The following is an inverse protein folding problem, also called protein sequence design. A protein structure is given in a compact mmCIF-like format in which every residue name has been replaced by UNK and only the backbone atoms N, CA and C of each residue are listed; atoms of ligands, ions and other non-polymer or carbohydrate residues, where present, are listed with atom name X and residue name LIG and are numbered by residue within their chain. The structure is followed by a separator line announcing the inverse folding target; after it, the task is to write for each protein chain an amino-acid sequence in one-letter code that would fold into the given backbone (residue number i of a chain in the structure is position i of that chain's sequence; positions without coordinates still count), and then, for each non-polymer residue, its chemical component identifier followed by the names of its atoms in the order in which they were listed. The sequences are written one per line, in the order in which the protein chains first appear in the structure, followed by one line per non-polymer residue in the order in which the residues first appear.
data_IF_861970759448
#
_entry.id   IF_861970759448
#
_cell.length_a   1.000
_cell.length_b   1.000
_cell.length_c   1.000
_cell.angle_alpha   90.00
_cell.angle_beta   90.00
_cell.angle_gamma   90.00
#
_symmetry.space_group_name_H-M   'P 1'
#
loop_
_entity.id
_entity.type
_entity.pdbx_description
1 polymer ?
#
# COMPACT_ATOMS: atom_id res chain seq x y z
N UNK A 1 48.89 -40.05 36.52
CA UNK A 1 48.87 -38.78 35.46
C UNK A 1 47.82 -38.02 35.96
N UNK A 2 48.47 -36.91 36.60
CA UNK A 2 47.74 -35.55 36.98
C UNK A 2 47.31 -34.97 35.74
N UNK A 3 46.05 -34.61 34.94
CA UNK A 3 45.37 -33.39 34.36
C UNK A 3 45.08 -32.04 35.29
N UNK A 4 46.31 -31.19 34.69
CA UNK A 4 46.25 -29.91 34.94
C UNK A 4 44.72 -29.09 34.03
N UNK A 5 44.68 -28.13 35.07
CA UNK A 5 43.37 -27.67 34.67
C UNK A 5 43.46 -26.45 33.89
N UNK A 6 42.40 -26.79 32.52
CA UNK A 6 42.20 -25.68 31.90
C UNK A 6 42.19 -23.96 32.41
N UNK A 7 42.77 -23.31 31.38
CA UNK A 7 42.98 -22.20 31.55
C UNK A 7 41.62 -21.34 31.18
N UNK A 8 40.68 -21.03 31.61
CA UNK A 8 39.85 -20.12 30.73
C UNK A 8 39.95 -18.42 30.35
N UNK A 9 40.17 -18.41 29.29
CA UNK A 9 40.48 -17.04 28.98
C UNK A 9 39.64 -15.93 29.54
N UNK A 10 39.91 -14.69 29.62
CA UNK A 10 39.63 -13.58 30.57
C UNK A 10 38.40 -12.69 30.38
N UNK A 11 37.92 -13.01 28.81
CA UNK A 11 37.21 -12.44 28.32
C UNK A 11 35.95 -12.88 28.10
N UNK A 12 36.03 -14.54 28.65
CA UNK A 12 34.42 -15.32 29.16
C UNK A 12 33.94 -14.96 30.35
N UNK A 13 35.15 -14.22 31.53
CA UNK A 13 34.74 -14.19 32.61
C UNK A 13 33.72 -12.41 32.78
N UNK A 14 34.16 -11.79 32.17
CA UNK A 14 33.87 -10.48 31.86
C UNK A 14 32.42 -11.03 30.90
N UNK A 15 31.89 -11.28 30.09
CA UNK A 15 30.65 -11.37 29.66
C UNK A 15 29.60 -12.00 30.65
N UNK A 16 30.19 -12.79 31.64
CA UNK A 16 29.43 -13.75 32.97
C UNK A 16 29.19 -12.82 33.94
N UNK A 17 30.15 -12.05 33.94
CA UNK A 17 30.07 -10.59 35.34
C UNK A 17 28.77 -9.69 34.71
N UNK A 18 28.50 -9.21 33.14
CA UNK A 18 28.09 -8.18 32.83
C UNK A 18 26.42 -8.89 32.40
N UNK A 19 26.04 -9.67 32.55
CA UNK A 19 24.26 -10.82 32.51
C UNK A 19 24.41 -11.22 34.13
N UNK A 20 25.13 -11.24 34.78
CA UNK A 20 24.63 -11.55 36.40
C UNK A 20 24.12 -10.28 36.78
N UNK A 21 24.81 -8.83 36.39
CA UNK A 21 24.29 -7.89 36.81
C UNK A 21 23.61 -7.06 35.64
N UNK A 22 22.96 -7.28 34.52
CA UNK A 22 21.59 -6.87 34.17
C UNK A 22 20.41 -7.81 34.66
N UNK A 23 21.00 -8.95 35.20
CA UNK A 23 19.30 -9.31 35.86
C UNK A 23 19.26 -9.05 37.06
N UNK A 24 20.22 -9.04 37.79
CA UNK A 24 20.07 -8.35 39.35
C UNK A 24 19.50 -6.15 39.12
N UNK A 25 19.70 -6.05 38.21
CA UNK A 25 19.18 -4.42 37.58
C UNK A 25 17.86 -4.71 37.25
N UNK A 26 17.16 -5.73 36.39
CA UNK A 26 16.00 -6.28 36.02
C UNK A 26 15.23 -6.65 37.03
N UNK A 27 15.53 -7.65 38.54
CA UNK A 27 14.80 -7.79 39.28
C UNK A 27 14.49 -6.37 40.82
N UNK A 28 15.92 -5.44 40.51
CA UNK A 28 15.63 -4.81 41.06
C UNK A 28 14.27 -3.51 40.44
N UNK A 29 14.45 -3.50 39.20
CA UNK A 29 13.20 -2.70 38.37
C UNK A 29 12.06 -2.78 38.93
N UNK A 30 11.97 -4.57 38.68
CA UNK A 30 10.85 -5.11 38.99
C UNK A 30 10.11 -5.21 40.33
N UNK A 31 10.92 -4.92 41.04
CA UNK A 31 10.55 -5.17 42.95
C UNK A 31 10.27 -3.23 42.76
N UNK A 32 10.77 -2.93 42.46
CA UNK A 32 10.23 -0.91 42.45
C UNK A 32 9.11 -0.99 41.89
N UNK A 33 9.08 -1.56 41.11
CA UNK A 33 7.27 -1.23 40.05
C UNK A 33 6.50 -1.74 41.05
N UNK A 34 6.66 -3.24 41.73
CA UNK A 34 5.78 -3.76 42.82
C UNK A 34 5.82 -3.22 43.54
N UNK A 35 6.19 -2.27 44.34
CA UNK A 35 6.06 -1.56 45.76
C UNK A 35 5.48 -0.57 45.08
N UNK A 36 5.57 0.31 44.12
CA UNK A 36 5.04 1.48 43.67
C UNK A 36 3.71 1.56 43.69
N UNK A 37 2.83 0.29 42.99
CA UNK A 37 1.83 -0.09 42.58
C UNK A 37 0.91 -0.55 44.13
N UNK A 38 1.66 -0.97 45.06
CA UNK A 38 0.92 -0.92 46.33
C UNK A 38 0.16 -0.38 47.41
N UNK A 39 0.73 1.29 46.87
CA UNK A 39 0.94 2.58 47.87
C UNK A 39 -0.30 2.91 47.40
N UNK A 40 -1.17 2.64 46.19
CA UNK A 40 -2.32 3.60 45.75
C UNK A 40 -3.59 2.78 46.28
N UNK A 41 -3.68 2.14 47.32
CA UNK A 41 -5.82 1.93 47.81
C UNK A 41 -6.38 2.71 48.89
N UNK A 42 -7.14 2.76 49.11
CA UNK A 42 -8.30 3.94 48.59
C UNK A 42 -9.02 4.93 49.55
N UNK A 43 -9.16 6.11 48.98
CA UNK A 43 -9.77 6.82 49.22
C UNK A 43 -10.57 7.90 48.69
N UNK A 44 -11.66 7.86 47.66
CA UNK A 44 -13.15 8.51 47.71
C UNK A 44 -14.41 7.79 46.92
N UNK A 45 -14.86 7.62 48.23
CA UNK A 45 -16.40 7.76 48.14
C UNK A 45 -16.91 9.00 48.54
N UNK A 46 -16.96 9.80 47.22
CA UNK A 46 -18.02 10.83 47.50
C UNK A 46 -18.06 11.03 46.22
N UNK A 47 -19.33 10.43 45.61
CA UNK A 47 -19.70 11.20 44.36
C UNK A 47 -19.58 12.51 44.13
N UNK A 48 -18.90 12.90 42.70
CA UNK A 48 -19.16 13.90 41.80
C UNK A 48 -19.58 13.40 40.67
N UNK A 49 -20.51 13.42 40.44
CA UNK A 49 -21.56 13.59 39.12
C UNK A 49 -20.82 14.82 38.24
N UNK A 50 -19.93 14.14 37.72
CA UNK A 50 -19.31 14.75 36.20
C UNK A 50 -20.46 14.16 35.65
N UNK A 51 -20.95 15.43 34.43
CA UNK A 51 -22.14 15.37 33.36
C UNK A 51 -21.12 14.18 32.46
N UNK A 52 -21.36 13.12 32.23
CA UNK A 52 -20.81 12.20 30.72
C UNK A 52 -21.17 13.39 29.69
N UNK A 53 -20.26 14.12 29.13
CA UNK A 53 -20.27 14.60 27.87
C UNK A 53 -19.77 13.70 27.00
N UNK A 54 -20.54 12.71 26.55
CA UNK A 54 -20.86 11.69 25.49
C UNK A 54 -21.32 12.77 24.09
N UNK A 55 -20.25 13.89 24.09
CA UNK A 55 -20.67 14.52 22.62
C UNK A 55 -19.95 13.89 21.78
N UNK A 56 -19.94 12.20 21.35
CA UNK A 56 -19.79 11.70 19.87
C UNK A 56 -20.86 12.26 19.44
N UNK A 57 -20.79 13.51 18.87
CA UNK A 57 -21.38 13.62 17.45
C UNK A 57 -20.87 13.15 16.84
N UNK A 58 -21.67 11.85 16.70
CA UNK A 58 -21.87 11.20 14.79
C UNK A 58 -22.61 12.30 14.21
N UNK A 59 -21.20 12.49 13.48
CA UNK A 59 -21.32 13.36 12.52
C UNK A 59 -22.26 12.74 11.54
N UNK A 60 -23.29 13.61 11.19
CA UNK A 60 -24.52 12.80 10.33
C UNK A 60 -23.76 12.49 9.04
N UNK A 61 -24.02 11.54 8.46
CA UNK A 61 -23.34 10.06 7.24
C UNK A 61 -24.11 11.08 6.51
N UNK A 62 -24.05 12.12 5.81
CA UNK A 62 -23.90 12.24 4.43
C UNK A 62 -23.00 11.67 3.67
N UNK A 63 -23.73 10.70 3.32
CA UNK A 63 -23.30 9.43 2.40
C UNK A 63 -22.35 10.17 1.09
N UNK A 64 -21.27 10.86 1.74
CA UNK A 64 -20.17 10.95 0.83
C UNK A 64 -19.74 10.64 -0.26
N UNK A 65 -19.73 8.98 -0.22
CA UNK A 65 -19.94 7.68 -1.48
C UNK A 65 -21.13 6.86 -1.89
N UNK A 66 -21.68 6.47 -2.66
CA UNK A 66 -22.23 5.84 -3.22
C UNK A 66 -21.90 4.00 -3.00
N UNK A 67 -20.39 4.31 -3.22
CA UNK A 67 -20.13 3.11 -3.32
C UNK A 67 -20.32 2.24 -2.02
N UNK A 68 -20.19 1.02 -2.22
CA UNK A 68 -20.61 -0.11 -1.05
C UNK A 68 -19.19 0.03 0.01
N UNK A 69 -17.89 -0.04 -0.32
CA UNK A 69 -16.97 0.36 0.92
C UNK A 69 -15.94 1.84 -0.01
N UNK A 70 -15.27 2.21 1.10
CA UNK A 70 -14.40 3.45 0.72
C UNK A 70 -13.54 3.98 2.03
N UNK A 71 -12.48 4.46 1.45
CA UNK A 71 -11.51 4.60 2.74
C UNK A 71 -11.06 6.21 2.09
N UNK A 72 -10.77 7.19 2.73
CA UNK A 72 -9.79 8.48 2.34
C UNK A 72 -8.56 8.51 3.56
N UNK A 73 -7.24 7.81 2.89
CA UNK A 73 -5.83 8.43 3.74
C UNK A 73 -5.12 9.73 3.19
N UNK A 74 -4.72 10.34 4.46
CA UNK A 74 -3.69 11.21 4.06
C UNK A 74 -2.10 10.36 3.36
N UNK A 75 -1.30 10.53 3.06
CA UNK A 75 -0.72 9.64 2.48
C UNK A 75 0.92 9.50 3.34
N UNK A 76 1.28 10.93 4.10
CA UNK A 76 2.25 11.67 4.56
C UNK A 76 2.29 10.18 6.27
N UNK A 77 1.06 10.74 6.60
CA UNK A 77 0.81 10.17 8.48
C UNK A 77 0.08 9.01 8.38
N UNK A 78 -0.59 8.55 7.57
CA UNK A 78 -1.41 7.47 7.39
C UNK A 78 -3.27 7.73 7.62
N UNK A 79 -2.96 8.84 8.23
CA UNK A 79 -4.29 9.48 8.74
C UNK A 79 -5.47 9.28 7.60
N UNK A 80 -6.79 8.38 8.60
CA UNK A 80 -7.63 7.99 8.31
C UNK A 80 -8.83 9.30 7.73
N UNK A 81 -9.39 10.37 7.11
CA UNK A 81 -10.20 10.93 7.20
C UNK A 81 -11.24 10.56 7.02
N UNK A 82 -11.74 9.62 6.15
CA UNK A 82 -12.89 9.42 5.67
C UNK A 82 -13.05 7.67 5.31
N UNK A 83 -13.76 7.11 6.26
CA UNK A 83 -14.12 5.50 5.44
C UNK A 83 -15.97 5.12 5.76
N UNK A 84 -16.09 4.67 4.95
CA UNK A 84 -17.24 3.64 4.84
C UNK A 84 -16.93 2.05 4.81
N UNK A 85 -17.61 1.36 5.20
CA UNK A 85 -17.40 -0.19 5.40
C UNK A 85 -15.65 -0.25 4.65
N UNK A 86 -14.61 0.04 5.20
CA UNK A 86 -13.32 -0.10 4.73
C UNK A 86 -12.81 -1.53 4.76
N UNK A 87 -12.98 -2.10 6.24
CA UNK A 87 -12.57 -3.30 6.87
C UNK A 87 -13.41 -4.38 5.97
N UNK A 88 -14.61 -4.55 5.00
CA UNK A 88 -15.41 -5.21 4.56
C UNK A 88 -14.38 -5.65 3.79
N UNK A 89 -14.11 -7.53 3.36
CA UNK A 89 -13.53 -8.23 2.68
C UNK A 89 -14.37 -8.12 0.61
N UNK A 90 -13.56 -8.27 -0.32
CA UNK A 90 -14.48 -7.58 -1.47
C UNK A 90 -13.13 -8.14 -2.37
N UNK A 91 -13.33 -8.16 -3.58
CA UNK A 91 -12.67 -8.69 -4.76
C UNK A 91 -11.98 -7.43 -5.16
N UNK A 92 -10.93 -7.45 -5.52
CA UNK A 92 -9.96 -5.90 -5.59
C UNK A 92 -9.44 -5.95 -7.02
N UNK A 93 -10.14 -7.03 -8.25
CA UNK A 93 -9.47 -7.22 -9.45
C UNK A 93 -8.31 -6.38 -9.85
N UNK A 94 -8.45 -5.50 -10.78
CA UNK A 94 -6.56 -4.83 -10.99
C UNK A 94 -6.25 -3.91 -10.21
N UNK A 95 -6.90 -4.02 -8.74
CA UNK A 95 -6.21 -2.87 -8.06
C UNK A 95 -5.11 -3.91 -7.24
N UNK A 96 -5.06 -5.13 -7.75
CA UNK A 96 -4.04 -6.57 -7.56
C UNK A 96 -2.79 -5.79 -7.65
N UNK A 97 -2.72 -5.28 -9.24
CA UNK A 97 -1.40 -4.75 -9.43
C UNK A 97 -0.86 -3.57 -8.79
N UNK A 98 -1.50 -3.29 -7.45
CA UNK A 98 -0.57 -2.05 -6.56
C UNK A 98 0.29 -3.17 -6.01
N UNK A 99 0.21 -4.39 -6.00
CA UNK A 99 1.24 -5.45 -4.50
C UNK A 99 2.20 -5.88 -6.07
N UNK A 100 1.70 -5.92 -7.21
CA UNK A 100 2.62 -6.45 -7.95
C UNK A 100 3.94 -5.42 -8.21
N UNK A 101 3.30 -4.27 -8.41
CA UNK A 101 4.02 -2.95 -8.73
C UNK A 101 4.84 -2.87 -7.51
N UNK A 102 4.40 -2.90 -6.18
CA UNK A 102 5.27 -2.88 -4.54
C UNK A 102 6.89 -4.15 -5.38
N UNK A 103 6.36 -5.30 -5.60
CA UNK A 103 7.28 -6.01 -5.54
C UNK A 103 8.52 -6.29 -6.28
N UNK A 104 7.84 -5.51 -7.99
CA UNK A 104 8.53 -5.06 -8.76
C UNK A 104 9.60 -3.85 -8.09
N UNK A 105 9.42 -2.92 -7.82
CA UNK A 105 10.27 -1.35 -7.13
C UNK A 105 10.52 -2.18 -5.60
N UNK A 106 10.85 -2.99 -5.01
CA UNK A 106 11.36 -4.07 -3.89
C UNK A 106 12.04 -4.06 -4.82
N UNK A 107 12.58 -5.15 -5.87
CA UNK A 107 13.15 -5.95 -6.52
C UNK A 107 14.52 -4.75 -6.99
N UNK A 108 13.86 -3.82 -7.95
CA UNK A 108 14.15 -2.74 -8.28
C UNK A 108 15.75 -1.81 -6.51
N UNK A 109 14.76 -1.42 -5.73
CA UNK A 109 15.68 -1.44 -4.68
C UNK A 109 16.56 -1.86 -3.91
N UNK A 110 16.02 -3.24 -3.93
CA UNK A 110 17.27 -3.73 -3.83
C UNK A 110 18.76 -4.10 -5.14
N UNK A 111 18.29 -3.60 -5.80
CA UNK A 111 19.31 -3.65 -7.06
C UNK A 111 19.29 -4.94 -7.90
N UNK A 112 18.30 -5.87 -7.02
CA UNK A 112 18.29 -7.08 -8.27
C UNK A 112 17.39 -7.09 -9.45
N UNK A 113 17.03 -6.19 -9.62
CA UNK A 113 16.56 -5.62 -10.95
C UNK A 113 16.73 -4.32 -11.49
N UNK A 114 16.86 -3.67 -12.33
CA UNK A 114 16.90 -2.48 -13.30
C UNK A 114 16.32 -2.26 -14.49
N UNK A 115 15.72 -0.91 -14.05
CA UNK A 115 14.61 -0.50 -15.35
C UNK A 115 15.19 -0.74 -16.75
N UNK A 116 16.41 -0.88 -17.10
CA UNK A 116 16.90 -1.38 -18.55
C UNK A 116 17.30 -2.71 -18.97
N UNK A 117 16.77 -3.18 -17.29
CA UNK A 117 16.87 -5.10 -17.82
C UNK A 117 15.71 -5.64 -18.79
N UNK A 118 16.01 -6.55 -19.63
CA UNK A 118 15.18 -7.14 -20.56
C UNK A 118 14.56 -8.32 -20.03
N UNK A 119 13.27 -7.97 -20.29
CA UNK A 119 11.77 -9.37 -20.15
C UNK A 119 11.53 -10.09 -21.32
N UNK A 120 11.72 -11.71 -21.02
CA UNK A 120 11.35 -12.03 -22.26
C UNK A 120 9.95 -12.57 -21.97
N UNK A 121 8.75 -12.56 -22.88
CA UNK A 121 7.22 -12.90 -22.95
C UNK A 121 7.25 -14.43 -22.95
N UNK A 122 6.80 -15.33 -21.59
CA UNK A 122 6.69 -16.46 -21.97
C UNK A 122 5.49 -16.88 -22.69
N UNK A 123 4.90 -17.79 -23.03
CA UNK A 123 3.72 -18.62 -23.71
C UNK A 123 2.64 -17.88 -22.46
N UNK A 124 2.79 -18.38 -21.27
CA UNK A 124 2.30 -18.17 -20.20
C UNK A 124 1.64 -16.45 -20.02
N UNK A 125 2.41 -15.74 -19.91
CA UNK A 125 1.95 -14.25 -19.96
C UNK A 125 1.41 -13.82 -21.61
N UNK A 126 1.55 -14.58 -22.04
CA UNK A 126 1.00 -14.17 -23.36
C UNK A 126 -0.66 -14.63 -23.44
N UNK A 127 -0.98 -15.95 -23.04
CA UNK A 127 -1.85 -16.25 -22.56
C UNK A 127 -2.98 -15.61 -21.99
N UNK A 128 -2.71 -14.83 -21.21
CA UNK A 128 -3.95 -13.75 -20.51
C UNK A 128 -4.84 -13.52 -21.10
N UNK A 129 -5.64 -13.63 -20.16
CA UNK A 129 -7.10 -12.61 -20.35
C UNK A 129 -7.02 -11.24 -20.28
N UNK A 130 -8.48 -10.88 -20.34
CA UNK A 130 -8.72 -9.64 -19.58
C UNK A 130 -7.99 -8.28 -20.31
N UNK A 131 -7.25 -7.45 -19.66
CA UNK A 131 -6.53 -6.36 -20.13
C UNK A 131 -5.43 -6.84 -20.71
N UNK A 132 -4.89 -6.34 -21.35
CA UNK A 132 -3.56 -6.74 -22.20
C UNK A 132 -3.03 -5.47 -23.08
N UNK A 133 -1.45 -5.80 -23.17
CA UNK A 133 -0.79 -4.90 -23.87
C UNK A 133 -0.67 -5.85 -25.01
N UNK A 134 -1.00 -7.23 -25.58
CA UNK A 134 -0.84 -7.92 -26.49
C UNK A 134 0.25 -8.66 -26.73
N UNK A 135 1.35 -8.71 -25.71
CA UNK A 135 2.98 -9.27 -25.95
C UNK A 135 2.49 -10.42 -26.62
N UNK A 136 3.47 -10.65 -27.80
CA UNK A 136 3.84 -12.17 -27.86
C UNK A 136 4.70 -13.15 -27.45
N UNK A 137 4.33 -13.85 -27.64
CA UNK A 137 5.29 -14.87 -27.25
C UNK A 137 6.88 -14.88 -27.81
N UNK A 138 7.97 -15.02 -26.61
CA UNK A 138 9.28 -14.83 -27.05
C UNK A 138 9.73 -13.04 -27.21
N UNK A 139 8.50 -12.49 -27.52
CA UNK A 139 8.96 -10.76 -27.72
C UNK A 139 9.84 -10.14 -26.40
N UNK A 140 10.60 -9.44 -26.35
CA UNK A 140 11.08 -8.65 -25.36
C UNK A 140 10.70 -7.40 -25.31
N UNK A 141 10.91 -6.99 -23.94
CA UNK A 141 10.66 -5.44 -23.22
C UNK A 141 11.47 -5.09 -22.37
N UNK A 142 11.46 -3.93 -22.05
CA UNK A 142 12.49 -3.24 -21.20
C UNK A 142 11.03 -3.41 -19.34
N UNK A 143 11.82 -3.56 -18.44
CA UNK A 143 11.50 -3.17 -17.41
C UNK A 143 10.24 -2.17 -17.03
N UNK A 144 11.57 -1.42 -17.47
CA UNK A 144 10.60 0.30 -17.21
C UNK A 144 9.13 0.28 -18.62
N UNK A 145 9.25 -0.19 -20.27
CA UNK A 145 8.01 -0.70 -20.53
C UNK A 145 6.88 -1.54 -19.80
N UNK A 146 7.48 -2.01 -19.06
CA UNK A 146 6.46 -3.59 -18.75
C UNK A 146 5.89 -2.68 -17.62
N UNK A 147 6.46 -1.77 -16.71
CA UNK A 147 5.84 -0.74 -15.73
C UNK A 147 5.01 -0.01 -16.04
N UNK A 148 4.74 0.23 -17.16
CA UNK A 148 4.44 1.29 -17.94
C UNK A 148 2.85 0.94 -18.28
N UNK A 149 3.09 -0.80 -18.78
CA UNK A 149 2.06 -1.80 -19.61
C UNK A 149 1.14 -1.74 -18.30
N UNK A 150 1.86 -2.08 -16.94
CA UNK A 150 0.75 -2.35 -16.12
C UNK A 150 0.03 -1.07 -15.20
N UNK A 151 0.73 0.07 -15.19
CA UNK A 151 -0.01 0.95 -14.73
C UNK A 151 -0.43 1.81 -15.65
N UNK A 152 -0.58 2.20 -16.50
CA UNK A 152 -1.41 2.73 -17.90
C UNK A 152 -2.39 1.97 -18.25
N UNK A 153 -2.08 0.64 -18.70
CA UNK A 153 -3.38 0.18 -19.21
C UNK A 153 -3.71 -0.82 -18.76
N UNK A 154 -3.14 -1.26 -17.83
CA UNK A 154 -3.50 -2.65 -16.58
C UNK A 154 -3.07 -4.17 -17.36
N UNK A 155 -1.86 -3.84 -18.57
CA UNK A 155 -2.01 -5.69 -18.71
C UNK A 155 -1.78 -5.96 -17.79
N UNK A 156 -2.53 -7.64 -18.43
CA UNK A 156 -2.37 -8.55 -17.71
C UNK A 156 -0.87 -9.24 -17.66
N UNK A 157 -0.70 -9.23 -19.20
CA UNK A 157 0.77 -10.10 -19.81
C UNK A 157 1.69 -9.34 -19.21
N UNK A 158 1.64 -7.96 -19.22
CA UNK A 158 2.68 -7.29 -18.64
C UNK A 158 3.25 -7.80 -16.92
N UNK A 159 2.26 -7.88 -16.36
CA UNK A 159 2.59 -8.32 -15.07
C UNK A 159 2.80 -10.04 -14.35
N UNK A 160 2.04 -10.90 -15.42
CA UNK A 160 2.80 -12.14 -15.81
C UNK A 160 3.93 -12.12 -15.77
N UNK A 161 4.02 -11.38 -17.33
CA UNK A 161 5.98 -11.53 -17.83
C UNK A 161 6.62 -11.01 -16.41
N UNK A 162 6.90 -9.93 -15.67
CA UNK A 162 7.08 -9.16 -14.74
C UNK A 162 7.34 -10.41 -13.50
N UNK A 163 6.00 -11.42 -13.32
CA UNK A 163 6.00 -11.68 -11.99
C UNK A 163 7.08 -12.90 -12.29
N UNK A 164 7.20 -13.61 -13.30
CA UNK A 164 7.74 -14.74 -13.77
C UNK A 164 9.70 -14.22 -14.02
N UNK A 165 9.81 -13.19 -14.27
CA UNK A 165 11.32 -12.78 -14.45
C UNK A 165 11.72 -12.68 -13.42
N UNK A 166 10.88 -12.03 -12.19
CA UNK A 166 11.55 -11.70 -10.58
C UNK A 166 11.44 -13.22 -10.22
N UNK A 167 10.27 -14.19 -10.44
CA UNK A 167 10.51 -15.12 -9.31
C UNK A 167 10.30 -16.60 -9.82
N UNK A 168 10.64 -16.45 -11.29
CA UNK A 168 10.41 -17.88 -11.86
C UNK A 168 9.27 -18.38 -12.35
N UNK A 169 8.07 -17.87 -11.45
CA UNK A 169 6.56 -17.99 -11.69
C UNK A 169 5.52 -17.24 -11.11
N UNK A 170 4.79 -17.29 -11.42
CA UNK A 170 3.72 -16.76 -10.97
C UNK A 170 3.17 -16.64 -9.85
N UNK A 171 3.35 -18.37 -9.51
CA UNK A 171 3.04 -18.59 -8.07
C UNK A 171 4.21 -18.24 -7.00
N UNK A 172 5.48 -18.34 -7.27
CA UNK A 172 6.33 -17.67 -6.54
C UNK A 172 6.23 -16.80 -6.26
N UNK A 173 5.88 -15.74 -7.31
CA UNK A 173 5.65 -14.31 -7.59
C UNK A 173 4.54 -14.08 -5.94
N UNK A 174 3.22 -14.49 -6.55
CA UNK A 174 1.76 -14.61 -5.47
C UNK A 174 2.33 -15.30 -3.72
N UNK A 175 3.06 -15.97 -3.87
CA UNK A 175 3.18 -16.20 -2.56
C UNK A 175 4.34 -15.10 -1.84
N UNK A 176 5.05 -14.43 -2.33
CA UNK A 176 5.64 -13.06 -2.26
C UNK A 176 4.62 -11.85 -2.24
N UNK A 177 3.63 -11.57 -2.63
CA UNK A 177 2.61 -10.82 -2.57
C UNK A 177 1.93 -10.87 -1.13
N UNK A 178 1.55 -12.03 -1.01
CA UNK A 178 1.05 -12.39 0.50
C UNK A 178 2.01 -12.35 1.56
N UNK A 179 3.03 -12.58 1.56
CA UNK A 179 4.33 -12.80 2.54
C UNK A 179 4.07 -10.78 2.85
N UNK A 180 4.11 -10.13 1.85
CA UNK A 180 4.31 -8.53 1.55
C UNK A 180 3.48 -7.67 2.34
N UNK A 181 2.05 -8.66 1.81
CA UNK A 181 0.77 -7.93 2.26
C UNK A 181 0.85 -8.30 3.70
N UNK A 182 1.24 -9.58 3.99
CA UNK A 182 1.50 -9.55 5.83
C UNK A 182 2.81 -8.93 6.52
N UNK A 183 3.95 -8.63 5.78
CA UNK A 183 4.72 -7.58 6.50
C UNK A 183 4.22 -6.17 6.42
N UNK A 184 2.88 -5.40 5.52
CA UNK A 184 2.41 -4.25 5.55
C UNK A 184 1.26 -4.43 6.90
N UNK A 185 1.33 -5.30 7.35
CA UNK A 185 -0.08 -5.54 8.27
C UNK A 185 -1.41 -5.51 7.51
N UNK A 186 -1.56 -6.07 6.60
CA UNK A 186 -2.43 -6.34 5.43
C UNK A 186 -3.85 -7.69 6.24
N UNK A 187 -4.49 -7.34 7.25
CA UNK A 187 -4.74 -8.50 7.58
C UNK A 187 -6.26 -9.05 7.08
N UNK A 188 -6.97 -8.52 6.02
CA UNK A 188 -8.27 -8.72 5.93
C UNK A 188 -7.39 -8.93 3.92
N UNK A 189 -6.26 -9.58 3.71
CA UNK A 189 -6.13 -9.73 2.09
C UNK A 189 -5.33 -10.82 2.06
N UNK A 190 -5.95 -11.48 0.72
CA UNK A 190 -5.20 -12.90 0.01
C UNK A 190 -4.88 -12.52 -1.10
N UNK A 191 -4.00 -12.86 -2.00
CA UNK A 191 -3.53 -12.86 -3.25
C UNK A 191 -3.65 -14.57 -3.95
N UNK A 192 -4.52 -14.78 -5.04
CA UNK A 192 -4.30 -16.25 -5.59
C UNK A 192 -3.22 -15.78 -6.85
N UNK A 193 -3.56 -14.62 -7.90
CA UNK A 193 -2.66 -13.97 -9.15
C UNK A 193 -2.46 -13.12 -8.60
N UNK A 194 -1.11 -12.86 -9.90
CA UNK A 194 -0.74 -11.36 -9.48
C UNK A 194 -1.34 -9.89 -10.69
N UNK A 195 -2.71 -10.42 -11.22
CA UNK A 195 -2.77 -8.99 -12.02
C UNK A 195 -4.70 -8.85 -11.36
N UNK A 196 -5.14 -10.05 -10.45
CA UNK A 196 -6.78 -9.34 -10.24
C UNK A 196 -7.32 -10.07 -11.22
N UNK A 197 -7.23 -11.24 -11.97
CA UNK A 197 -7.81 -11.78 -13.21
C UNK A 197 -8.84 -13.27 -12.62
N UNK A 198 -8.44 -13.90 -11.25
CA UNK A 198 -9.33 -14.75 -10.62
C UNK A 198 -10.73 -14.65 -9.85
N UNK A 199 -11.41 -15.32 -10.53
CA UNK A 199 -12.98 -15.20 -9.97
C UNK A 199 -13.35 -16.12 -8.17
N UNK A 200 -11.96 -16.21 -7.74
CA UNK A 200 -12.14 -17.42 -6.60
C UNK A 200 -12.30 -16.41 -5.65
N UNK A 201 -13.22 -16.52 -4.13
CA UNK A 201 -13.13 -15.86 -3.56
C UNK A 201 -12.41 -15.71 -3.00
N UNK A 202 -11.29 -16.22 -2.79
CA UNK A 202 -10.13 -16.45 -1.82
C UNK A 202 -9.42 -15.29 -2.01
N UNK A 203 -9.10 -14.81 -3.51
CA UNK A 203 -9.06 -13.61 -3.82
C UNK A 203 -9.43 -12.48 -3.20
N UNK A 204 -9.40 -11.74 -2.59
CA UNK A 204 -9.68 -10.93 -1.55
C UNK A 204 -8.77 -9.41 -1.02
N UNK A 205 -9.16 -8.36 -0.31
CA UNK A 205 -8.68 -7.45 -0.06
C UNK A 205 -9.68 -6.40 0.91
N UNK A 206 -9.68 -5.63 1.73
CA UNK A 206 -10.12 -4.33 2.07
C UNK A 206 -10.05 -2.74 1.35
N UNK A 207 -10.77 -2.47 1.31
CA UNK A 207 -10.39 -0.52 1.29
C UNK A 207 -9.54 -0.12 1.77
N UNK A 208 -9.19 -0.34 2.73
CA UNK A 208 -8.04 -0.30 4.14
C UNK A 208 -6.98 -0.64 3.84
N UNK A 209 -6.77 -2.18 3.49
CA UNK A 209 -5.65 -2.59 3.06
C UNK A 209 -4.91 -2.29 1.76
N UNK A 210 -5.87 -1.68 0.90
CA UNK A 210 -5.71 -1.34 -0.56
C UNK A 210 -5.15 -0.19 -0.27
N UNK A 211 -5.61 1.07 0.56
CA UNK A 211 -4.72 2.58 1.15
C UNK A 211 -3.14 2.43 2.07
N UNK A 212 -3.38 0.89 2.85
CA UNK A 212 -1.79 0.79 3.05
C UNK A 212 -0.89 0.12 1.85
N UNK A 213 -1.43 -0.89 1.15
CA UNK A 213 -0.38 -0.83 -0.32
C UNK A 213 -0.23 0.28 -0.63
N UNK A 214 -1.40 1.32 -1.21
CA UNK A 214 -1.18 2.57 -2.04
C UNK A 214 -0.43 3.26 -1.12
N UNK A 215 -0.34 3.43 -0.53
CA UNK A 215 0.59 5.03 0.42
C UNK A 215 2.03 3.62 0.82
N UNK A 216 2.20 2.59 0.84
CA UNK A 216 3.23 2.06 0.74
C UNK A 216 4.13 2.11 -0.72
N UNK A 217 3.09 2.02 -1.71
CA UNK A 217 3.92 2.07 -2.77
C UNK A 217 4.29 3.52 -3.42
N UNK A 218 3.37 5.23 -3.07
CA UNK A 218 3.72 6.00 -3.29
C UNK A 218 4.79 6.97 -2.47
N UNK A 219 4.64 6.35 -1.36
CA UNK A 219 5.30 6.82 -0.27
C UNK A 219 7.08 6.43 -0.77
N UNK A 220 7.02 5.06 -0.27
CA UNK A 220 8.68 4.21 -0.83
C UNK A 220 9.30 4.64 -2.02
N UNK A 221 8.31 4.41 -2.99
CA UNK A 221 8.87 4.45 -4.46
C UNK A 221 7.65 5.64 -5.19
N UNK A 222 7.96 6.70 -4.85
CA UNK A 222 7.47 7.74 -5.35
C UNK A 222 7.68 8.20 -7.17
N UNK A 223 8.72 7.47 -7.48
CA UNK A 223 8.81 7.49 -9.37
C UNK A 223 7.96 6.78 -9.71
N UNK A 224 6.82 5.72 -8.93
CA UNK A 224 5.56 5.47 -9.61
C UNK A 224 4.78 6.57 -10.10
N UNK A 225 4.65 7.65 -9.75
CA UNK A 225 3.71 9.19 -9.65
C UNK A 225 3.92 9.35 -11.31
N UNK A 226 5.15 9.58 -11.67
CA UNK A 226 5.34 9.90 -12.74
C UNK A 226 4.80 8.98 -14.12
N UNK A 227 4.96 7.72 -13.81
CA UNK A 227 4.39 6.69 -14.68
C UNK A 227 2.76 6.28 -14.60
N UNK A 228 1.98 6.47 -13.44
CA UNK A 228 0.75 6.40 -12.91
C UNK A 228 0.15 7.68 -13.49
N UNK A 229 0.70 8.87 -13.41
CA UNK A 229 -0.22 10.03 -14.44
C UNK A 229 0.21 10.03 -15.81
N UNK A 230 0.89 9.23 -16.47
CA UNK A 230 0.75 9.73 -17.92
C UNK A 230 -0.48 9.07 -18.45
N UNK A 231 -1.47 10.00 -19.29
CA UNK A 231 -2.06 10.11 -19.75
C UNK A 231 -2.30 8.85 -20.96
N UNK A 232 -1.84 8.99 -21.98
CA UNK A 232 -1.16 8.04 -23.09
C UNK A 232 0.25 7.98 -23.07
N UNK A 233 0.80 7.22 -23.88
CA UNK A 233 2.04 6.68 -24.64
C UNK A 233 2.13 5.60 -25.49
N UNK A 234 2.88 5.55 -26.34
CA UNK A 234 2.90 4.30 -27.16
C UNK A 234 4.32 3.49 -26.95
N UNK A 235 4.07 2.35 -26.61
CA UNK A 235 4.98 1.24 -26.67
C UNK A 235 5.52 0.37 -28.16
N UNK A 236 7.07 0.08 -28.34
CA UNK A 236 6.91 -0.52 -29.55
C UNK A 236 7.18 -2.16 -29.38
N UNK A 237 6.29 -2.60 -29.99
CA UNK A 237 6.19 -4.27 -30.21
C UNK A 237 7.33 -4.68 -31.31
N UNK A 238 8.31 -5.28 -30.90
CA UNK A 238 8.98 -5.68 -32.19
C UNK A 238 9.01 -7.34 -31.54
N UNK A 239 8.44 -8.10 -33.12
CA UNK A 239 8.35 -9.47 -32.92
C UNK A 239 8.74 -10.19 -34.26
N UNK A 240 8.62 -11.50 -34.57
CA UNK A 240 8.85 -11.93 -35.55
C UNK A 240 8.14 -11.69 -36.82
N UNK A 241 6.97 -10.80 -36.71
CA UNK A 241 6.06 -10.41 -37.55
C UNK A 241 6.37 -8.79 -37.94
N UNK A 242 7.41 -8.45 -37.53
CA UNK A 242 7.90 -7.16 -37.71
C UNK A 242 7.69 -5.79 -36.10
N UNK A 243 7.83 -4.70 -36.46
CA UNK A 243 7.66 -3.88 -35.88
C UNK A 243 6.52 -2.84 -35.47
N UNK A 244 5.69 -3.20 -34.40
CA UNK A 244 4.12 -2.12 -34.43
C UNK A 244 3.90 -1.53 -33.38
N UNK A 245 3.92 -0.37 -33.37
CA UNK A 245 3.57 0.61 -32.07
C UNK A 245 2.03 0.67 -31.81
N UNK A 246 2.21 0.63 -30.70
CA UNK A 246 0.84 0.41 -29.33
C UNK A 246 0.12 1.09 -28.54
N UNK A 247 -0.61 1.90 -28.48
CA UNK A 247 -1.12 2.99 -27.63
C UNK A 247 -1.51 2.58 -26.74
N UNK A 248 -0.97 2.87 -25.44
CA UNK A 248 -1.22 2.50 -24.09
C UNK A 248 -1.84 4.14 -23.19
N UNK A 249 -3.58 3.98 -23.29
CA UNK A 249 -4.15 4.86 -22.41
C UNK A 249 -4.48 4.11 -21.11
N UNK A 250 -4.41 5.42 -20.47
CA UNK A 250 -4.87 5.08 -18.85
C UNK A 250 -6.06 5.05 -18.43
N UNK A 251 -6.49 4.30 -17.78
CA UNK A 251 -7.61 3.42 -16.66
C UNK A 251 -8.27 4.43 -16.26
N UNK A 252 -7.32 5.31 -15.66
CA UNK A 252 -7.54 6.06 -14.33
C UNK A 252 -7.96 7.71 -15.19
N UNK A 253 -9.36 7.74 -15.42
CA UNK A 253 -9.90 8.94 -16.33
C UNK A 253 -9.75 10.15 -15.41
N UNK A 254 -9.54 10.11 -13.72
CA UNK A 254 -9.32 11.51 -12.90
C UNK A 254 -7.93 12.11 -13.24
N UNK A 255 -6.91 11.08 -13.99
CA UNK A 255 -5.89 12.24 -14.69
C UNK A 255 -5.83 13.22 -15.60
N UNK A 256 -7.17 13.55 -15.96
CA UNK A 256 -7.54 14.43 -16.68
C UNK A 256 -8.53 15.05 -16.65
N UNK A 257 -9.25 14.51 -15.48
CA UNK A 257 -10.53 15.50 -15.00
C UNK A 257 -10.34 15.52 -13.49
N UNK A 258 -9.22 15.60 -12.99
CA UNK A 258 -9.65 16.47 -11.51
C UNK A 258 -7.89 16.62 -11.36
N UNK A 259 -7.93 18.00 -10.84
CA UNK A 259 -7.04 18.69 -11.02
C UNK A 259 -5.94 18.25 -9.55
N UNK A 260 -4.58 17.67 -9.44
CA UNK A 260 -3.59 17.60 -9.04
C UNK A 260 -3.82 15.77 -8.60
N UNK A 261 -4.61 15.37 -9.60
CA UNK A 261 -4.46 13.49 -9.59
C UNK A 261 -3.14 13.13 -10.57
N UNK A 262 -2.56 12.43 -9.45
CA UNK A 262 -1.56 11.34 -10.43
C UNK A 262 -1.14 10.33 -10.08
N UNK A 263 -2.71 9.42 -10.01
CA UNK A 263 -2.80 8.01 -10.15
C UNK A 263 -3.69 7.47 -9.38
N UNK A 264 -4.24 6.27 -8.77
CA UNK A 264 -2.80 5.21 -9.16
C UNK A 264 -3.68 4.04 -10.13
N UNK A 265 -5.02 3.67 -9.40
CA UNK A 265 -4.79 1.61 -10.26
C UNK A 265 -6.50 1.88 -10.24
N UNK A 266 -7.09 1.47 -11.40
CA UNK A 266 -8.58 1.03 -11.49
C UNK A 266 -8.53 -0.36 -11.53
N UNK A 267 -9.55 -1.09 -10.63
CA UNK A 267 -10.13 -2.54 -11.26
C UNK A 267 -11.54 -2.84 -11.67
N UNK A 268 -11.81 -3.94 -12.48
CA UNK A 268 -13.12 -4.00 -12.59
C UNK A 268 -13.22 -5.70 -13.19
N UNK A 269 -13.75 -6.33 -12.39
CA UNK A 269 -14.66 -7.73 -13.27
C UNK A 269 -16.15 -8.19 -12.80
N UNK A 270 -16.86 -8.76 -13.25
CA UNK A 270 -18.03 -9.09 -13.30
C UNK A 270 -18.17 -8.79 -11.51
N UNK A 271 -17.64 -9.89 -10.54
CA UNK A 271 -17.54 -10.25 -9.48
C UNK A 271 -17.44 -8.51 -8.69
N UNK A 272 -15.84 -8.16 -8.89
CA UNK A 272 -15.52 -6.86 -8.24
C UNK A 272 -16.36 -5.40 -8.45
N UNK A 273 -17.24 -5.66 -9.35
CA UNK A 273 -17.70 -4.34 -10.12
C UNK A 273 -16.71 -3.20 -10.61
N UNK A 274 -16.49 -1.99 -10.12
CA UNK A 274 -16.08 -1.22 -10.34
C UNK A 274 -14.88 -1.00 -9.42
N UNK A 275 -14.21 -0.96 -9.45
CA UNK A 275 -12.96 -0.04 -8.14
C UNK A 275 -11.97 0.64 -8.51
N UNK A 276 -11.33 1.47 -7.48
CA UNK A 276 -10.14 2.48 -7.62
C UNK A 276 -9.88 3.32 -6.52
N UNK A 277 -8.35 2.79 -6.67
CA UNK A 277 -7.07 3.60 -5.88
C UNK A 277 -7.24 5.14 -6.44
N UNK A 278 -7.21 6.05 -5.78
CA UNK A 278 -6.82 7.21 -6.57
C UNK A 278 -5.90 7.87 -5.68
N UNK A 279 -4.91 8.91 -6.22
CA UNK A 279 -3.56 9.18 -5.33
C UNK A 279 -3.84 11.02 -6.38
N UNK A 280 -3.99 11.88 -5.16
CA UNK A 280 -4.34 13.29 -5.30
C UNK A 280 -3.09 14.02 -5.07
N UNK A 281 -2.19 15.04 -4.99
CA UNK A 281 -1.73 16.31 -4.44
C UNK A 281 -1.93 17.46 -4.81
N UNK A 282 -2.46 18.69 -3.63
CA UNK A 282 -2.10 19.39 -3.78
C UNK A 282 -1.84 19.94 -2.84
N UNK A 283 -0.78 20.94 -2.64
CA UNK A 283 0.17 22.25 -1.62
C UNK A 283 0.79 21.45 -0.59
N UNK A 284 1.21 20.05 -1.12
CA UNK A 284 2.30 19.49 -0.25
C UNK A 284 1.25 18.29 0.74
N UNK A 285 -0.17 18.91 0.15
CA UNK A 285 -0.87 17.46 0.66
C UNK A 285 -1.33 16.30 -0.21
N UNK A 286 -0.64 14.74 0.09
CA UNK A 286 -1.03 13.58 -0.64
C UNK A 286 -2.26 13.20 0.08
N UNK A 287 -3.27 12.38 -0.68
CA UNK A 287 -4.41 11.92 -0.18
C UNK A 287 -4.60 10.67 -1.41
N UNK A 288 -5.11 9.73 -0.65
CA UNK A 288 -5.37 8.47 -1.07
C UNK A 288 -6.82 8.11 -1.41
N UNK A 289 -7.45 7.84 -2.15
CA UNK A 289 -9.18 7.79 -1.89
C UNK A 289 -9.54 6.16 -2.72
N UNK A 290 -9.68 5.15 -2.16
CA UNK A 290 -10.05 3.99 -2.25
C UNK A 290 -11.78 3.84 -2.46
N UNK A 291 -12.10 3.54 -3.12
CA UNK A 291 -13.42 2.66 -3.07
C UNK A 291 -13.95 1.69 -3.95
N UNK A 292 -14.49 0.66 -3.40
CA UNK A 292 -14.90 -0.44 -3.99
C UNK A 292 -16.52 -0.99 -4.44
N UNK A 293 -16.17 -2.28 -5.18
CA UNK A 293 -17.96 -2.42 -5.66
C UNK A 293 -18.95 -1.29 -5.94
N UNK A 294 -18.33 -0.47 -6.81
CA UNK A 294 -19.12 0.59 -7.01
C UNK A 294 -20.38 0.05 -8.22
N UNK A 295 -21.24 0.63 -8.40
CA UNK A 295 -22.42 -0.47 -9.23
C UNK A 295 -21.92 -0.06 -10.59
N UNK A 296 -21.15 1.46 -11.04
CA UNK A 296 -21.49 1.37 -12.46
C UNK A 296 -19.52 2.43 -12.45
N UNK A 297 -19.32 1.94 -13.63
CA UNK A 297 -18.04 2.70 -13.81
C UNK A 297 -17.90 4.12 -13.74
N UNK A 298 -19.06 5.44 -13.58
CA UNK A 298 -18.70 6.21 -13.96
C UNK A 298 -18.38 7.05 -11.99
N UNK A 299 -19.51 5.80 -11.08
CA UNK A 299 -19.88 6.34 -9.85
C UNK A 299 -18.35 6.57 -8.90
N UNK A 300 -17.30 5.44 -9.43
CA UNK A 300 -16.15 5.30 -8.62
C UNK A 300 -15.25 6.50 -9.23
N UNK A 301 -15.75 7.19 -9.99
CA UNK A 301 -14.73 8.32 -10.58
C UNK A 301 -15.48 9.70 -9.38
N UNK A 302 -16.75 9.61 -9.23
CA UNK A 302 -17.46 10.57 -8.91
C UNK A 302 -16.89 10.58 -7.10
N UNK A 303 -17.52 9.64 -6.98
CA UNK A 303 -17.20 8.86 -5.58
C UNK A 303 -15.36 9.34 -4.92
N UNK A 304 -14.47 8.96 -5.72
CA UNK A 304 -13.06 9.49 -5.21
C UNK A 304 -13.03 10.70 -5.24
N UNK A 305 -13.49 11.57 -6.55
CA UNK A 305 -12.84 12.93 -6.59
C UNK A 305 -13.90 13.51 -5.32
N UNK A 306 -15.10 13.49 -4.82
CA UNK A 306 -16.17 13.65 -3.59
C UNK A 306 -14.85 13.43 -2.27
N UNK A 307 -15.11 12.22 -2.10
CA UNK A 307 -13.83 12.24 -1.27
C UNK A 307 -12.46 12.93 -1.18
N UNK A 308 -11.61 12.99 -1.96
CA UNK A 308 -10.61 14.08 -2.07
C UNK A 308 -10.90 15.73 -2.18
N UNK A 309 -12.52 15.70 -2.61
CA UNK A 309 -12.70 17.44 -2.17
C UNK A 309 -12.46 17.40 -0.77
N UNK A 310 -13.64 16.58 -0.17
CA UNK A 310 -13.40 16.45 1.02
C UNK A 310 -12.14 16.31 1.99
N UNK A 311 -11.71 15.39 1.68
CA UNK A 311 -10.50 15.28 2.34
C UNK A 311 -9.13 16.84 2.29
N UNK A 312 -9.24 17.45 1.23
CA UNK A 312 -8.22 18.73 0.61
C UNK A 312 -9.26 19.67 1.31
N UNK A 313 -10.07 19.90 2.04
CA UNK A 313 -11.17 21.04 2.49
C UNK A 313 -10.94 20.77 3.85
N UNK A 314 -10.13 19.63 4.71
CA UNK A 314 -9.73 19.35 6.10
C UNK A 314 -8.56 19.69 6.35
N UNK A 315 -7.49 18.84 5.52
CA UNK A 315 -6.33 19.07 5.79
C UNK A 315 -5.54 20.14 5.85
N UNK A 316 -6.23 21.16 4.98
CA UNK A 316 -5.44 22.50 4.67
C UNK A 316 -5.57 23.22 6.38
N UNK A 317 -6.17 22.77 6.68
CA UNK A 317 -6.42 23.49 8.10
C UNK A 317 -5.55 23.22 9.16
N UNK A 318 -4.81 22.01 8.79
CA UNK A 318 -3.90 21.25 9.91
C UNK A 318 -2.54 21.76 9.55
N UNK A 319 -2.01 21.68 8.91
CA UNK A 319 -1.11 22.25 8.37
C UNK A 319 -0.60 23.83 8.46
N UNK A 320 -1.45 24.62 8.74
CA UNK A 320 -1.36 25.88 9.35
C UNK A 320 -1.63 26.40 10.82
N UNK A 321 -1.98 25.09 11.43
CA UNK A 321 -1.30 24.77 12.99
C UNK A 321 -0.19 24.60 13.51
N UNK A 322 0.48 24.09 12.41
CA UNK A 322 1.56 23.26 12.80
C UNK A 322 3.12 24.24 12.57
N UNK A 323 2.16 25.40 11.51
CA UNK A 323 3.60 26.26 11.15
C UNK A 323 3.57 27.60 11.90
N UNK A 324 2.27 27.76 13.11
CA UNK A 324 2.58 28.68 13.66
C UNK A 324 2.85 28.35 14.89
N UNK A 325 3.43 26.88 15.52
CA UNK A 325 3.57 26.90 16.69
C UNK A 325 5.71 26.65 16.40
N UNK A 326 6.23 26.31 15.06
CA UNK A 326 7.71 26.23 15.45
C UNK A 326 8.49 27.71 15.33
N UNK A 327 7.62 28.96 14.71
CA UNK A 327 7.93 30.08 14.46
C UNK A 327 8.21 31.15 16.06
N UNK A 328 7.01 30.60 16.20
CA UNK A 328 7.54 31.32 18.49
C UNK A 328 8.32 30.95 19.01
N UNK A 329 9.04 29.43 18.77
CA UNK A 329 10.54 29.19 19.84
C UNK A 329 11.64 29.73 18.99
N UNK A 330 12.03 30.41 18.45
CA UNK A 330 13.22 31.06 18.31
C UNK A 330 13.39 32.49 18.21
N UNK A 331 12.54 32.97 19.20
CA UNK A 331 13.19 34.67 19.62
C UNK A 331 12.97 34.34 21.25
N UNK A 332 14.00 33.76 21.39
CA UNK A 332 14.87 34.37 22.98
C UNK A 332 16.29 33.91 23.17
#
# INVERSE_FOLDING_TARGET
HILSPINVPAACRYIDRRENMRKKWISIICAVIIMVCTIITPAYAAGIFLPEESNTKQAESTDLIEAPSGILMEAQTGTVVYQKDADTRRSPASITKIMTLILIFDALDKGSLKMDDTVTTSAHAKSMGGSQVFLEEGEIQTVETLIKCIVIASGNDASVAMAEHICGSEQEFVRHMNERAEGLGMKNTHFEDCCGLTESPDHYTTARDIAIMSRELITKYPKILEYSSIWMENITHVTRQGTKEFGLTNTNKLIRSYEGCVGLKTGSTSIAKYCLSAVAKRNDITLIAVVLATPDYKVRFKDAASMLNYGFSKCSLYIDCLLYTSDAADDK
#
